data_IF_230106088602
#
_entry.id   IF_230106088602
#
_cell.length_a   1.000
_cell.length_b   1.000
_cell.length_c   1.000
_cell.angle_alpha   90.00
_cell.angle_beta   90.00
_cell.angle_gamma   90.00
#
_symmetry.space_group_name_H-M   'P 1'
#
loop_
_entity.id
_entity.type
_entity.pdbx_description
1 polymer ?
#
# COMPACT_ATOMS: atom_id res chain seq x y z
N UNK A 1 11.72 -5.76 -60.81
CA UNK A 1 12.96 -5.60 -59.52
C UNK A 1 12.44 -4.37 -58.32
N UNK A 2 12.08 -3.52 -59.03
CA UNK A 2 11.49 -2.19 -58.34
C UNK A 2 10.47 -3.07 -57.06
N UNK A 3 9.31 -3.60 -57.49
CA UNK A 3 8.07 -3.96 -56.72
C UNK A 3 8.47 -4.69 -55.59
N UNK A 4 9.66 -5.77 -55.92
CA UNK A 4 9.82 -6.92 -54.64
C UNK A 4 10.40 -5.69 -53.66
N UNK A 5 11.37 -4.89 -54.48
CA UNK A 5 12.15 -4.17 -53.13
C UNK A 5 10.84 -3.17 -52.43
N UNK A 6 10.04 -2.97 -52.88
CA UNK A 6 9.14 -1.99 -51.71
C UNK A 6 8.40 -2.94 -50.72
N UNK A 7 7.47 -4.15 -51.45
CA UNK A 7 6.72 -5.34 -50.92
C UNK A 7 7.77 -5.41 -49.55
N UNK A 8 9.09 -6.03 -49.69
CA UNK A 8 9.75 -6.45 -48.68
C UNK A 8 10.06 -5.08 -47.27
N UNK A 9 10.25 -3.72 -47.85
CA UNK A 9 10.22 -2.62 -47.10
C UNK A 9 9.19 -2.43 -45.97
N UNK A 10 8.09 -2.67 -46.68
CA UNK A 10 6.50 -2.79 -45.71
C UNK A 10 6.29 -3.95 -44.52
N UNK A 11 6.92 -5.18 -45.18
CA UNK A 11 6.66 -6.29 -44.19
C UNK A 11 7.44 -6.06 -43.52
N UNK A 12 9.13 -5.01 -43.61
CA UNK A 12 9.57 -4.96 -42.15
C UNK A 12 9.65 -4.00 -41.24
N UNK A 13 8.83 -2.82 -42.21
CA UNK A 13 8.17 -2.04 -40.96
C UNK A 13 7.09 -2.67 -40.67
N UNK A 14 6.13 -3.49 -40.81
CA UNK A 14 5.17 -4.21 -39.85
C UNK A 14 5.74 -4.68 -39.02
N UNK A 15 7.17 -5.65 -39.06
CA UNK A 15 7.50 -6.01 -38.23
C UNK A 15 8.14 -5.72 -36.85
N UNK A 16 8.50 -4.37 -37.49
CA UNK A 16 9.45 -3.13 -36.22
C UNK A 16 8.09 -2.48 -35.41
N UNK A 17 6.81 -2.61 -36.08
CA UNK A 17 5.79 -2.27 -35.29
C UNK A 17 5.10 -2.69 -34.13
N UNK A 18 5.19 -4.17 -34.29
CA UNK A 18 4.73 -5.53 -33.62
C UNK A 18 5.99 -5.62 -32.78
N UNK A 19 6.90 -4.70 -32.14
CA UNK A 19 7.85 -5.05 -31.40
C UNK A 19 7.87 -4.18 -30.17
N UNK A 20 6.93 -3.91 -29.69
CA UNK A 20 6.42 -2.81 -28.65
C UNK A 20 5.05 -3.24 -28.04
N UNK A 21 5.34 -4.55 -27.79
CA UNK A 21 4.39 -5.23 -26.60
C UNK A 21 4.96 -4.74 -25.09
N UNK A 22 4.26 -3.65 -24.46
CA UNK A 22 4.67 -3.49 -23.56
C UNK A 22 5.03 -4.27 -22.49
N UNK A 23 5.45 -5.19 -22.15
CA UNK A 23 5.24 -5.96 -20.80
C UNK A 23 4.91 -5.50 -19.79
N UNK A 24 3.64 -4.39 -19.76
CA UNK A 24 3.16 -4.00 -18.79
C UNK A 24 2.44 -5.03 -17.75
N UNK A 25 2.84 -4.34 -16.31
CA UNK A 25 1.30 -5.60 -15.26
C UNK A 25 0.22 -4.64 -15.99
N UNK A 26 -1.32 -5.32 -15.86
CA UNK A 26 -2.12 -5.30 -16.05
C UNK A 26 -3.18 -4.18 -15.84
N UNK A 27 -3.67 -3.52 -16.42
CA UNK A 27 -4.67 -2.62 -15.42
C UNK A 27 -5.43 -2.50 -14.30
N UNK A 28 -5.67 -4.47 -14.95
CA UNK A 28 -6.78 -4.80 -14.14
C UNK A 28 -5.94 -5.51 -12.75
N UNK A 29 -5.00 -5.25 -12.29
CA UNK A 29 -3.84 -5.56 -11.09
C UNK A 29 -4.16 -4.38 -10.16
N UNK A 30 -4.28 -3.13 -11.05
CA UNK A 30 -3.70 -1.98 -10.15
C UNK A 30 -4.29 -1.83 -9.58
N UNK A 31 -3.97 -0.92 -7.64
CA UNK A 31 -4.44 -0.75 -6.55
C UNK A 31 -4.07 -1.83 -5.39
N UNK A 32 -4.48 -1.63 -4.50
CA UNK A 32 -4.19 -2.66 -3.71
C UNK A 32 -5.14 -4.05 -3.43
N UNK A 33 -4.70 -5.32 -3.33
CA UNK A 33 -5.00 -6.55 -3.10
C UNK A 33 -4.48 -6.88 -1.64
N UNK A 34 -5.42 -7.51 -0.48
CA UNK A 34 -5.43 -8.12 0.54
C UNK A 34 -6.01 -9.46 0.70
N UNK A 35 -4.98 -9.77 1.81
CA UNK A 35 -5.03 -11.32 1.76
C UNK A 35 -6.33 -12.20 2.31
N UNK A 36 -6.99 -13.04 1.87
CA UNK A 36 -8.04 -13.69 1.93
C UNK A 36 -7.50 -15.00 2.83
N UNK A 37 -6.36 -16.02 2.22
CA UNK A 37 -5.66 -17.17 2.67
C UNK A 37 -4.69 -17.43 1.54
N UNK A 38 -4.18 -18.63 2.02
CA UNK A 38 -2.89 -19.01 1.20
C UNK A 38 -4.01 -20.76 1.11
N UNK A 39 -3.15 -21.65 -0.16
CA UNK A 39 -3.18 -23.06 -0.35
C UNK A 39 -1.80 -23.56 -0.39
N UNK A 40 -1.81 -24.19 0.51
CA UNK A 40 -0.69 -25.44 0.37
C UNK A 40 -0.84 -26.61 -0.12
N UNK A 41 -0.16 -27.60 -0.75
CA UNK A 41 -0.47 -29.31 -0.83
C UNK A 41 -2.17 -29.25 -1.44
N UNK A 42 -2.83 -28.33 -1.83
CA UNK A 42 -4.37 -28.24 -2.23
C UNK A 42 -4.87 -27.96 -0.75
N UNK A 43 -4.80 -27.74 0.51
CA UNK A 43 -5.11 -27.29 1.39
C UNK A 43 -5.37 -25.29 1.42
N UNK A 44 -6.85 -25.16 1.54
CA UNK A 44 -6.48 -24.05 1.60
C UNK A 44 -6.69 -23.42 3.35
N UNK A 45 -5.91 -22.44 3.73
CA UNK A 45 -6.13 -21.77 4.97
C UNK A 45 -6.47 -20.52 4.75
N UNK A 46 -8.05 -20.73 5.69
CA UNK A 46 -8.51 -19.32 5.30
C UNK A 46 -7.58 -18.37 6.02
N UNK A 47 -6.96 -17.37 5.40
CA UNK A 47 -7.02 -16.39 6.42
C UNK A 47 -8.15 -15.34 7.63
N UNK A 48 -7.88 -15.43 8.46
CA UNK A 48 -8.79 -15.20 9.44
C UNK A 48 -9.32 -13.67 8.89
N UNK A 49 -10.78 -13.50 8.47
CA UNK A 49 -11.55 -12.83 8.29
C UNK A 49 -11.35 -11.37 8.34
N UNK A 50 -10.85 -10.93 10.49
CA UNK A 50 -10.73 -9.86 11.08
C UNK A 50 -9.10 -10.05 10.69
N UNK A 51 -8.32 -10.12 9.91
CA UNK A 51 -6.80 -9.80 9.49
C UNK A 51 -6.99 -8.94 8.07
N UNK A 52 -7.74 -9.84 7.05
CA UNK A 52 -8.06 -9.02 5.77
C UNK A 52 -8.98 -7.67 6.24
N UNK A 53 -9.64 -7.29 7.13
CA UNK A 53 -10.07 -6.31 7.72
C UNK A 53 -8.94 -4.48 8.13
N UNK A 54 -8.37 -5.83 8.67
CA UNK A 54 -6.72 -4.96 9.28
C UNK A 54 -5.78 -4.79 8.72
N UNK A 55 -5.64 -5.22 7.23
CA UNK A 55 -4.78 -4.93 6.33
C UNK A 55 -3.13 -5.80 6.60
N UNK A 56 -3.58 -6.52 7.53
CA UNK A 56 -1.91 -7.07 7.90
C UNK A 56 -1.25 -7.77 6.44
N UNK A 57 -1.95 -8.45 5.73
CA UNK A 57 -1.14 -8.72 4.83
C UNK A 57 -2.02 -8.42 3.43
N UNK A 58 -1.01 -7.72 2.82
CA UNK A 58 -1.54 -7.11 1.31
C UNK A 58 -0.43 -6.78 0.18
N UNK A 59 -0.40 -6.80 -1.11
CA UNK A 59 -0.16 -6.12 -1.88
C UNK A 59 -0.38 -5.34 -3.00
N UNK A 60 0.13 -4.12 -2.97
CA UNK A 60 -0.22 -3.03 -3.60
C UNK A 60 0.80 -2.97 -5.47
N UNK A 61 -0.23 -3.09 -6.25
CA UNK A 61 0.15 -2.66 -7.59
C UNK A 61 0.21 -1.37 -8.12
N UNK A 62 1.41 -0.53 -8.27
CA UNK A 62 1.12 0.75 -8.74
C UNK A 62 2.37 0.93 -10.02
N UNK A 63 1.70 1.09 -11.31
CA UNK A 63 1.92 0.74 -12.55
C UNK A 63 2.86 -0.08 -12.73
N UNK A 64 4.35 -0.19 -12.80
CA UNK A 64 4.94 -1.87 -12.73
C UNK A 64 6.18 -1.56 -11.64
N UNK A 65 5.23 -0.89 -10.43
CA UNK A 65 6.13 -1.20 -9.41
C UNK A 65 4.89 -2.48 -8.13
N UNK A 66 5.42 -3.24 -7.71
CA UNK A 66 4.93 -3.92 -7.07
C UNK A 66 5.56 -4.21 -5.31
N UNK A 67 4.71 -4.08 -4.19
CA UNK A 67 5.08 -3.86 -3.15
C UNK A 67 4.04 -5.15 -2.19
N UNK A 68 4.65 -5.70 -1.13
CA UNK A 68 3.91 -6.53 -0.53
C UNK A 68 4.25 -6.04 1.42
N UNK A 69 3.21 -5.99 1.92
CA UNK A 69 3.52 -5.92 3.02
C UNK A 69 2.58 -6.72 4.05
N UNK A 70 3.69 -7.36 4.96
CA UNK A 70 3.26 -7.86 6.28
C UNK A 70 3.49 -6.73 7.75
N UNK A 71 2.70 -7.45 8.70
CA UNK A 71 2.72 -6.28 10.28
C UNK A 71 4.15 -5.89 10.83
N UNK A 72 5.18 -6.28 9.58
CA UNK A 72 6.38 -6.02 10.34
C UNK A 72 7.22 -5.68 8.65
N UNK A 73 6.86 -6.25 7.96
CA UNK A 73 7.93 -6.22 6.81
C UNK A 73 7.14 -5.51 5.06
N UNK A 74 7.84 -5.01 4.52
CA UNK A 74 7.70 -4.73 3.26
C UNK A 74 8.26 -5.56 1.94
N UNK A 75 8.16 -5.90 1.22
CA UNK A 75 8.70 -6.67 0.13
C UNK A 75 8.43 -6.04 -1.04
N UNK A 76 9.74 -5.53 -1.70
CA UNK A 76 9.87 -4.46 -2.37
C UNK A 76 10.09 -5.14 -3.67
N UNK A 77 9.21 -5.55 -5.13
CA UNK A 77 9.80 -6.48 -5.72
C UNK A 77 10.30 -5.37 -6.93
N UNK A 78 10.43 -4.22 -6.72
CA UNK A 78 11.17 -3.41 -8.18
C UNK A 78 10.14 -3.17 -8.88
N UNK A 79 10.88 -2.93 -10.21
CA UNK A 79 9.72 -3.08 -11.77
C UNK A 79 9.83 -4.63 -12.02
N UNK A 80 8.51 -4.62 -12.26
CA UNK A 80 7.39 -5.72 -12.36
C UNK A 80 7.53 -5.61 -13.45
N UNK A 81 7.47 -7.00 -14.45
CA UNK A 81 6.84 -7.17 -16.19
C UNK A 81 5.81 -8.15 -15.98
N UNK A 82 4.81 -7.98 -16.50
CA UNK A 82 4.12 -9.41 -16.50
C UNK A 82 4.32 -9.84 -18.13
N UNK A 83 4.09 -11.25 -18.56
CA UNK A 83 3.82 -11.57 -20.01
C UNK A 83 3.35 -13.50 -19.60
N UNK A 84 2.59 -13.62 -20.19
CA UNK A 84 1.69 -14.62 -20.34
C UNK A 84 1.12 -15.08 -18.59
N UNK A 85 0.88 -14.10 -17.73
CA UNK A 85 0.61 -14.20 -16.49
C UNK A 85 1.62 -14.70 -15.43
N UNK A 86 3.11 -14.70 -16.06
CA UNK A 86 4.35 -14.83 -15.17
C UNK A 86 4.61 -12.89 -14.75
N UNK A 87 4.92 -13.00 -13.73
CA UNK A 87 5.62 -12.07 -12.92
C UNK A 87 7.49 -12.14 -12.98
N UNK A 88 8.11 -11.18 -14.05
CA UNK A 88 9.44 -10.99 -14.29
C UNK A 88 9.67 -9.74 -13.04
N UNK A 89 10.62 -10.25 -11.76
CA UNK A 89 10.86 -9.19 -10.88
C UNK A 89 12.38 -8.92 -11.64
N UNK A 90 12.47 -7.55 -11.44
CA UNK A 90 13.98 -6.89 -11.58
C UNK A 90 14.72 -7.18 -9.88
N UNK A 91 14.25 -7.01 -9.13
CA UNK A 91 14.84 -6.91 -7.93
C UNK A 91 14.07 -7.41 -6.67
N UNK A 92 13.80 -8.09 -6.08
CA UNK A 92 13.52 -8.23 -4.68
C UNK A 92 14.30 -7.98 -3.27
N UNK A 93 14.06 -6.75 -2.69
CA UNK A 93 14.11 -6.59 -1.17
C UNK A 93 12.81 -6.58 -0.05
N UNK A 94 13.25 -7.03 0.98
CA UNK A 94 13.03 -6.85 2.30
C UNK A 94 13.30 -6.26 3.02
N UNK A 95 12.37 -6.00 4.00
CA UNK A 95 12.78 -5.00 5.21
C UNK A 95 13.33 -6.33 6.28
N UNK A 96 14.33 -6.46 7.04
CA UNK A 96 14.11 -7.43 7.85
C UNK A 96 13.78 -6.86 9.67
N UNK A 97 12.82 -6.91 9.81
CA UNK A 97 11.97 -6.88 11.10
C UNK A 97 11.31 -7.93 11.37
N UNK A 98 11.39 -8.29 12.68
CA UNK A 98 11.49 -10.11 13.25
C UNK A 98 9.73 -9.76 13.10
N UNK A 99 9.56 -11.22 12.58
CA UNK A 99 8.02 -11.38 12.88
C UNK A 99 7.45 -12.21 13.43
N UNK A 100 6.27 -11.16 14.23
CA UNK A 100 5.87 -11.39 15.90
C UNK A 100 5.36 -12.73 15.67
N UNK A 101 4.23 -13.36 14.57
CA UNK A 101 3.74 -14.65 14.46
C UNK A 101 4.37 -15.62 13.27
N UNK A 102 3.61 -16.68 13.37
CA UNK A 102 4.44 -17.95 12.54
C UNK A 102 2.84 -17.35 10.78
N UNK A 103 2.09 -17.02 11.06
CA UNK A 103 1.85 -16.62 9.61
C UNK A 103 2.58 -15.21 9.07
N UNK A 104 2.88 -14.12 9.84
CA UNK A 104 3.47 -13.43 9.00
C UNK A 104 5.17 -13.75 8.48
N UNK A 105 5.87 -15.05 9.46
CA UNK A 105 6.99 -15.23 9.16
C UNK A 105 6.43 -16.26 8.05
N UNK A 106 5.81 -17.24 7.66
CA UNK A 106 5.04 -17.93 6.45
C UNK A 106 5.32 -16.59 5.64
N UNK A 107 4.12 -15.62 5.54
CA UNK A 107 3.60 -14.91 4.55
C UNK A 107 5.43 -14.37 3.80
N UNK A 108 5.92 -13.94 4.72
CA UNK A 108 7.31 -13.20 4.02
C UNK A 108 8.11 -14.04 3.87
N UNK A 109 8.68 -14.75 3.72
CA UNK A 109 9.21 -16.28 3.10
C UNK A 109 8.86 -16.75 1.95
N UNK A 110 7.05 -16.64 1.85
CA UNK A 110 7.13 -17.03 0.49
C UNK A 110 6.50 -16.31 -0.36
N UNK A 111 6.01 -14.83 0.22
CA UNK A 111 5.92 -14.04 -1.01
C UNK A 111 6.98 -13.47 -1.61
N UNK A 112 8.60 -13.49 -1.53
CA UNK A 112 9.40 -13.23 -2.48
C UNK A 112 9.80 -14.01 -3.43
N UNK A 113 9.03 -15.04 -3.30
CA UNK A 113 9.28 -16.10 -4.55
C UNK A 113 7.82 -16.32 -5.43
N UNK A 114 6.99 -15.51 -5.51
CA UNK A 114 5.72 -15.11 -6.24
C UNK A 114 6.46 -15.24 -7.52
N UNK A 115 5.99 -15.83 -8.62
CA UNK A 115 6.24 -15.67 -10.14
C UNK A 115 5.16 -15.91 -10.99
N UNK A 116 4.03 -16.50 -11.02
CA UNK A 116 2.72 -16.07 -11.53
C UNK A 116 1.56 -15.55 -10.71
N UNK A 117 0.55 -15.36 -12.05
CA UNK A 117 -0.72 -14.66 -11.39
C UNK A 117 -1.68 -15.49 -12.06
N UNK A 118 -3.04 -15.86 -11.24
CA UNK A 118 -4.16 -16.02 -11.70
C UNK A 118 -5.24 -14.79 -11.65
N UNK A 119 -6.44 -13.95 -12.44
CA UNK A 119 -7.03 -12.88 -12.12
C UNK A 119 -8.28 -13.50 -12.41
N UNK A 120 -9.43 -13.36 -11.60
CA UNK A 120 -10.62 -13.65 -10.83
C UNK A 120 -11.70 -12.49 -10.75
N UNK A 121 -11.65 -11.66 -11.33
CA UNK A 121 -12.81 -10.60 -11.20
C UNK A 121 -12.03 -9.81 -9.99
N UNK A 122 -12.72 -9.93 -8.66
CA UNK A 122 -11.85 -9.50 -7.80
C UNK A 122 -10.86 -10.17 -7.14
N UNK A 123 -10.38 -11.49 -6.81
CA UNK A 123 -9.67 -12.68 -6.84
C UNK A 123 -8.75 -12.49 -7.23
N UNK A 124 -7.37 -12.61 -6.68
CA UNK A 124 -6.01 -12.73 -7.35
C UNK A 124 -5.17 -13.22 -6.67
N UNK A 125 -5.04 -14.58 -7.30
CA UNK A 125 -3.83 -15.56 -6.80
C UNK A 125 -2.43 -15.21 -7.26
N UNK A 126 -1.92 -15.49 -5.98
CA UNK A 126 -0.22 -14.52 -6.91
C UNK A 126 0.23 -16.31 -6.24
N UNK A 127 1.40 -17.38 -7.27
CA UNK A 127 1.87 -18.30 -6.74
C UNK A 127 3.46 -18.42 -6.78
N UNK A 128 3.50 -18.74 -5.55
CA UNK A 128 5.03 -18.69 -4.95
C UNK A 128 5.64 -20.20 -5.34
N UNK A 129 4.78 -21.08 -5.34
CA UNK A 129 5.55 -22.76 -6.17
C UNK A 129 4.65 -23.09 -7.36
N UNK A 130 4.65 -24.39 -7.74
CA UNK A 130 3.87 -24.76 -8.95
C UNK A 130 2.06 -24.44 -8.74
N UNK A 131 1.98 -25.25 -7.94
CA UNK A 131 0.51 -25.42 -7.21
C UNK A 131 0.22 -24.18 -5.66
N UNK A 132 1.30 -23.89 -5.19
CA UNK A 132 0.71 -23.01 -3.72
C UNK A 132 0.41 -21.55 -4.40
N UNK A 133 -0.53 -20.50 -3.60
CA UNK A 133 -0.48 -19.25 -3.54
C UNK A 133 -1.55 -18.86 -2.87
N UNK A 134 -0.53 -17.20 -2.59
CA UNK A 134 -2.07 -16.90 -1.94
C UNK A 134 -3.14 -16.28 -2.12
N UNK A 135 -3.73 -16.12 -1.94
CA UNK A 135 -5.26 -15.29 -2.42
C UNK A 135 -6.14 -14.49 -1.91
N UNK A 136 -5.88 -13.48 -2.61
CA UNK A 136 -6.33 -11.91 -2.29
C UNK A 136 -7.39 -11.43 -2.95
N UNK A 137 -8.00 -10.09 -2.71
CA UNK A 137 -9.20 -9.41 -2.71
C UNK A 137 -8.79 -7.99 -3.02
N UNK A 138 -9.38 -7.10 -3.93
CA UNK A 138 -9.82 -5.91 -4.18
C UNK A 138 -10.85 -5.64 -3.55
N UNK A 139 -11.90 -6.42 -2.92
CA UNK A 139 -13.29 -6.05 -2.44
C UNK A 139 -12.89 -5.99 -1.24
N UNK A 140 -13.01 -4.72 -0.36
CA UNK A 140 -12.62 -4.97 0.99
C UNK A 140 -13.36 -3.75 1.89
N UNK A 141 -13.73 -3.72 2.97
CA UNK A 141 -14.47 -2.48 3.13
C UNK A 141 -13.44 -1.91 4.94
N UNK A 142 -13.05 -0.92 4.26
CA UNK A 142 -11.63 -0.51 5.95
C UNK A 142 -12.65 -0.16 6.77
N UNK A 143 -12.83 -1.26 7.70
CA UNK A 143 -13.22 -1.14 8.92
C UNK A 143 -13.18 -0.06 9.89
N UNK A 144 -11.48 -0.40 9.76
CA UNK A 144 -10.87 1.37 10.44
C UNK A 144 -10.89 1.99 9.85
N UNK A 145 -11.73 2.59 9.93
CA UNK A 145 -11.84 4.46 9.54
C UNK A 145 -11.42 4.74 10.89
N UNK A 146 -10.23 5.47 11.07
CA UNK A 146 -10.74 6.29 12.27
C UNK A 146 -12.06 7.42 11.72
N UNK A 147 -13.24 7.04 12.79
CA UNK A 147 -14.16 7.52 12.71
C UNK A 147 -14.06 9.07 13.01
N UNK A 148 -13.26 9.94 12.60
CA UNK A 148 -13.22 11.28 12.90
C UNK A 148 -15.10 11.56 13.01
N UNK A 149 -15.44 11.31 14.37
CA UNK A 149 -17.12 11.54 14.76
C UNK A 149 -16.75 12.84 15.14
N UNK A 150 -17.45 13.62 14.10
CA UNK A 150 -17.22 15.27 14.19
C UNK A 150 -18.14 15.80 15.30
N UNK A 151 -19.21 14.85 15.68
CA UNK A 151 -20.17 14.76 17.25
C UNK A 151 -19.49 14.77 18.83
N UNK A 152 -18.24 14.17 18.44
CA UNK A 152 -16.95 14.92 19.75
C UNK A 152 -16.77 16.31 19.83
N UNK A 153 -16.62 16.19 21.45
CA UNK A 153 -15.76 17.87 21.58
C UNK A 153 -14.79 17.57 21.06
N UNK A 154 -14.43 19.01 20.73
CA UNK A 154 -12.98 19.71 20.42
C UNK A 154 -12.39 19.48 21.83
N UNK A 155 -11.09 18.76 21.47
CA UNK A 155 -9.96 18.64 22.50
C UNK A 155 -9.10 19.61 22.58
N UNK A 156 -8.50 20.15 21.16
CA UNK A 156 -7.58 21.41 21.62
C UNK A 156 -7.81 21.59 19.70
N UNK A 157 -7.82 23.08 19.95
CA UNK A 157 -7.47 23.74 18.65
C UNK A 157 -5.67 23.96 18.62
N UNK A 158 -5.53 23.37 16.99
CA UNK A 158 -4.34 23.98 16.77
C UNK A 158 -4.54 25.01 15.94
N UNK A 159 -3.25 26.28 16.02
CA UNK A 159 -3.19 27.37 15.25
C UNK A 159 -2.03 27.45 14.60
N UNK A 160 -1.74 27.11 13.54
CA UNK A 160 -0.02 27.62 12.46
C UNK A 160 0.61 26.84 13.62
N UNK A 161 0.38 25.45 13.25
CA UNK A 161 1.67 24.27 14.12
C UNK A 161 2.14 24.18 12.51
N UNK A 162 3.71 24.11 12.99
CA UNK A 162 4.41 23.54 12.23
C UNK A 162 4.22 21.71 12.08
N UNK A 163 4.42 21.02 11.00
CA UNK A 163 4.49 19.70 10.82
C UNK A 163 4.68 18.99 9.68
N UNK A 164 4.60 17.73 9.12
CA UNK A 164 5.65 17.11 8.34
C UNK A 164 4.45 15.89 8.04
N UNK A 165 4.06 15.98 7.36
CA UNK A 165 3.02 15.08 6.01
C UNK A 165 3.66 13.83 5.99
N UNK A 166 3.04 12.82 6.81
CA UNK A 166 3.35 10.98 6.61
C UNK A 166 2.65 10.18 6.32
N UNK A 167 2.75 9.16 6.02
CA UNK A 167 1.96 8.11 5.74
C UNK A 167 1.79 7.15 6.98
N UNK A 168 1.02 6.61 7.27
CA UNK A 168 0.73 5.90 8.56
C UNK A 168 0.52 4.38 7.29
N UNK A 169 1.73 3.37 8.08
CA UNK A 169 1.68 2.17 7.37
C UNK A 169 0.73 0.84 7.41
N UNK A 170 0.15 1.28 8.51
CA UNK A 170 -0.86 0.35 9.11
C UNK A 170 -2.58 1.03 8.64
N UNK A 171 -2.80 1.93 9.44
CA UNK A 171 -3.83 2.64 8.90
C UNK A 171 -3.92 3.11 7.21
N UNK A 172 -2.83 3.49 6.58
CA UNK A 172 -2.83 3.50 5.12
C UNK A 172 -3.01 4.95 5.28
N UNK A 173 -3.03 5.71 6.06
CA UNK A 173 -3.70 6.93 5.89
C UNK A 173 -2.35 7.92 5.89
N UNK A 174 -2.65 9.34 5.50
CA UNK A 174 -2.04 10.07 5.43
C UNK A 174 -2.57 11.26 6.88
N UNK A 175 -1.27 11.40 7.82
CA UNK A 175 -1.61 12.55 8.79
C UNK A 175 -0.08 13.04 8.85
N UNK A 176 -0.69 14.26 10.01
CA UNK A 176 0.53 15.42 9.77
C UNK A 176 1.24 14.81 11.45
N UNK A 177 2.27 14.67 11.35
CA UNK A 177 3.04 14.18 11.84
C UNK A 177 3.79 15.83 12.89
N UNK A 178 3.43 15.91 14.51
CA UNK A 178 3.73 16.56 15.21
C UNK A 178 5.13 16.24 16.12
N UNK A 179 5.94 17.16 15.67
CA UNK A 179 7.70 16.58 16.39
C UNK A 179 7.57 17.50 17.40
N UNK A 180 8.62 16.88 18.30
CA UNK A 180 8.64 17.46 19.85
C UNK A 180 10.27 18.61 18.99
N UNK A 181 9.95 19.66 19.40
CA UNK A 181 10.96 21.33 19.19
C UNK A 181 11.71 20.60 19.37
N UNK A 182 12.77 21.06 18.28
CA UNK A 182 14.20 20.17 17.76
C UNK A 182 14.89 18.89 17.96
N UNK A 183 13.61 18.30 17.68
CA UNK A 183 13.49 16.80 17.43
C UNK A 183 12.92 16.18 16.38
N UNK A 184 13.76 14.57 15.61
CA UNK A 184 12.67 14.22 14.97
C UNK A 184 11.73 13.48 15.36
N UNK A 185 11.75 13.56 16.81
CA UNK A 185 11.03 12.49 17.30
C UNK A 185 8.96 13.29 17.02
N UNK A 186 8.45 12.01 16.39
CA UNK A 186 6.95 12.25 16.43
C UNK A 186 6.44 12.18 17.93
N UNK A 187 5.53 13.07 18.53
CA UNK A 187 4.81 13.28 19.79
C UNK A 187 3.09 12.90 19.29
N UNK A 188 2.58 13.35 18.64
CA UNK A 188 1.32 13.79 17.80
C UNK A 188 0.97 13.37 16.59
N UNK A 189 0.40 12.66 16.08
CA UNK A 189 0.03 11.83 14.85
C UNK A 189 -1.53 13.02 14.82
N UNK A 190 -1.89 13.99 13.73
CA UNK A 190 -2.65 14.49 13.33
C UNK A 190 -3.40 13.89 11.95
N UNK A 191 -4.63 13.02 12.31
CA UNK A 191 -5.25 12.63 10.83
C UNK A 191 -6.35 12.97 10.37
N UNK A 192 -5.94 13.75 8.65
CA UNK A 192 -7.27 14.87 8.61
C UNK A 192 -8.19 13.57 7.62
N UNK A 193 -10.10 14.41 7.81
CA UNK A 193 -10.56 13.11 7.30
C UNK A 193 -10.14 13.21 5.84
N UNK A 194 -9.89 14.24 5.07
CA UNK A 194 -9.55 14.90 3.81
C UNK A 194 -7.99 16.04 4.05
N UNK A 195 -7.51 15.73 2.78
CA UNK A 195 -6.61 16.88 2.41
C UNK A 195 -6.88 17.58 1.70
N UNK A 196 -7.25 19.18 1.73
CA UNK A 196 -7.40 20.06 0.44
C UNK A 196 -7.33 19.79 -0.64
N UNK A 197 -6.25 19.25 -0.77
CA UNK A 197 -5.56 19.17 -2.59
C UNK A 197 -4.75 17.56 -2.62
N UNK A 198 -4.73 17.19 -3.51
CA UNK A 198 -2.99 15.78 -4.09
C UNK A 198 -2.19 16.05 -3.60
N UNK A 199 -1.54 17.15 -3.60
CA UNK A 199 -0.18 17.93 -3.61
C UNK A 199 0.19 17.43 -2.34
N UNK A 200 -0.62 17.73 -1.61
CA UNK A 200 -0.38 17.61 0.33
C UNK A 200 -0.01 15.81 0.23
N UNK A 201 -0.36 15.10 -0.30
CA UNK A 201 -0.35 13.45 -0.25
C UNK A 201 1.21 13.80 -0.82
N UNK A 202 2.42 13.99 -0.46
CA UNK A 202 3.76 14.09 -0.20
C UNK A 202 4.56 13.40 1.00
N UNK A 203 5.14 12.40 1.13
CA UNK A 203 5.78 12.38 2.06
C UNK A 203 7.23 12.98 2.60
N UNK A 204 7.39 13.57 3.71
CA UNK A 204 8.23 14.43 4.13
C UNK A 204 7.62 15.98 3.77
N UNK A 205 6.83 16.23 3.46
CA UNK A 205 6.60 17.41 3.10
C UNK A 205 5.76 18.14 4.59
N UNK A 206 6.99 19.50 4.31
CA UNK A 206 6.47 20.46 5.72
C UNK A 206 5.45 21.64 5.32
N UNK A 207 4.56 21.23 6.62
CA UNK A 207 3.63 22.37 6.47
C UNK A 207 3.58 22.99 7.62
N UNK A 208 2.66 24.30 7.36
CA UNK A 208 1.65 24.72 8.39
C UNK A 208 0.38 24.70 8.41
N UNK A 209 -0.26 24.54 9.61
CA UNK A 209 -1.70 23.56 9.54
C UNK A 209 -2.77 24.82 10.99
N UNK A 210 -3.54 24.64 10.40
CA UNK A 210 -4.70 25.01 11.32
C UNK A 210 -5.89 24.28 12.04
N UNK A 211 -6.36 23.94 12.95
CA UNK A 211 -7.62 23.00 13.08
C UNK A 211 -8.13 22.90 14.16
N UNK A 212 -9.29 22.47 14.15
CA UNK A 212 -10.24 21.52 15.40
C UNK A 212 -9.82 19.96 15.57
N UNK A 213 -9.07 19.79 16.78
CA UNK A 213 -8.49 18.08 17.04
C UNK A 213 -9.41 17.51 18.06
N UNK A 214 -10.02 16.25 17.63
CA UNK A 214 -10.97 15.41 18.20
C UNK A 214 -10.22 14.15 18.88
N UNK A 215 -10.88 13.48 19.66
CA UNK A 215 -10.00 12.36 19.95
C UNK A 215 -10.55 11.10 18.34
N UNK A 216 -9.39 10.79 18.54
CA UNK A 216 -9.10 9.58 17.50
C UNK A 216 -9.82 8.31 18.07
N UNK A 217 -10.90 7.89 17.80
CA UNK A 217 -11.33 6.57 18.01
C UNK A 217 -11.29 5.35 17.28
N UNK A 218 -9.66 4.81 17.76
CA UNK A 218 -9.08 4.06 16.68
C UNK A 218 -9.68 2.48 17.72
N UNK A 219 -10.18 1.64 16.98
CA UNK A 219 -9.65 0.43 17.56
C UNK A 219 -8.97 -0.19 17.09
N UNK A 220 -7.69 -0.47 17.69
CA UNK A 220 -6.06 -0.83 17.27
C UNK A 220 -6.68 -2.16 17.08
N UNK A 221 -7.68 -2.99 17.93
CA UNK A 221 -7.39 -4.24 17.59
C UNK A 221 -6.05 -5.31 18.40
N UNK A 222 -5.89 -6.04 17.01
CA UNK A 222 -4.47 -6.23 17.47
C UNK A 222 -3.16 -5.92 16.88
N UNK A 223 -3.38 -5.05 17.09
CA UNK A 223 -2.57 -3.35 16.20
C UNK A 223 -2.41 -2.65 17.97
N UNK A 224 -2.80 -3.35 19.23
CA UNK A 224 -2.48 -2.37 19.99
C UNK A 224 -1.08 -2.41 20.78
N UNK A 225 -0.28 -3.19 20.46
CA UNK A 225 1.13 -3.22 20.45
C UNK A 225 2.08 -2.10 19.29
N UNK A 226 1.35 -1.55 18.38
CA UNK A 226 2.23 -0.72 17.10
C UNK A 226 1.47 0.54 17.96
N UNK A 227 0.47 0.93 18.94
CA UNK A 227 0.34 2.47 19.61
C UNK A 227 1.50 2.61 20.07
N UNK A 228 2.53 3.17 19.72
CA UNK A 228 3.80 4.20 20.67
C UNK A 228 3.34 4.60 21.54
N UNK A 229 4.10 3.84 22.54
CA UNK A 229 4.12 4.69 23.99
C UNK A 229 4.13 6.30 24.21
N UNK A 230 3.48 6.84 24.39
CA UNK A 230 3.68 8.23 24.51
C UNK A 230 3.60 9.26 23.31
N UNK A 231 3.13 8.64 22.54
CA UNK A 231 2.55 9.28 20.96
C UNK A 231 1.20 9.17 21.18
N UNK A 232 0.61 10.51 20.77
CA UNK A 232 -1.17 10.97 20.92
C UNK A 232 -1.48 10.80 19.43
N UNK A 233 -2.88 10.75 19.69
CA UNK A 233 -3.32 10.41 18.07
C UNK A 233 -4.51 10.95 18.23
N UNK A 234 -4.67 11.72 17.19
CA UNK A 234 -6.26 13.12 16.94
C UNK A 234 -6.31 12.82 15.68
N UNK A 235 -8.21 12.82 15.46
CA UNK A 235 -8.09 13.60 14.14
C UNK A 235 -8.52 14.76 14.18
N UNK A 236 -8.22 15.69 12.95
CA UNK A 236 -8.12 16.99 12.55
C UNK A 236 -8.85 17.36 11.95
N UNK A 237 -9.86 18.37 11.86
CA UNK A 237 -10.89 18.92 11.01
C UNK A 237 -9.70 20.25 10.46
N UNK A 238 -9.28 20.14 9.53
CA UNK A 238 -8.31 21.12 8.52
C UNK A 238 -9.14 22.56 8.27
N UNK A 239 -8.90 23.71 8.92
CA UNK A 239 -9.04 25.10 8.79
C UNK A 239 -8.06 25.34 7.50
N UNK A 240 -6.82 25.00 7.69
CA UNK A 240 -6.17 25.87 6.68
C UNK A 240 -4.57 24.93 6.65
N UNK A 241 -3.92 24.86 5.71
CA UNK A 241 -2.72 23.84 5.69
C UNK A 241 -2.21 24.80 4.31
N UNK A 242 -0.85 24.47 4.61
CA UNK A 242 0.22 25.25 3.47
C UNK A 242 1.45 24.89 3.07
N UNK A 243 1.79 24.87 2.51
CA UNK A 243 3.37 23.97 2.62
C UNK A 243 4.32 24.85 2.96
N UNK A 244 5.42 24.48 3.74
CA UNK A 244 6.15 25.52 4.35
C UNK A 244 7.48 25.60 3.20
N UNK A 245 7.51 26.80 2.94
CA UNK A 245 9.23 27.20 2.26
C UNK A 245 10.49 26.82 2.82
#
# INVERSE_FOLDING_TARGET
MKKIVGLLSVIMSIILLTGCLKDNISDDLQGEWRLLGWDVDGYFHEGDSFKVEYHKFSVEFSGNNVKAYSLGNVTDFGRVRSKNNTLIKESVTQTEVLAIDDESIYFDKNIVNINRYELNGNKLKLYFSDNDYFLFTNQFTNKIKPSCNCNQDIIMTVNDQQGTIKKDKYLRKWYIAYNYPGSDVTIIRYYPESFPDIEFLQEDLKVVFSGDAYNMDVNWGDYQSEKIAGMEYYCIDLLKIEKKE
#
